data_IF_167058559181
#
_entry.id   IF_167058559181
#
_cell.length_a   1.000
_cell.length_b   1.000
_cell.length_c   1.000
_cell.angle_alpha   90.00
_cell.angle_beta   90.00
_cell.angle_gamma   90.00
#
_symmetry.space_group_name_H-M   'P 1'
#
loop_
_entity.id
_entity.type
_entity.pdbx_description
1 polymer ?
#
# COMPACT_ATOMS: atom_id res chain seq x y z
N UNK A 1 8.34 -15.04 14.16
CA UNK A 1 8.32 -14.38 15.39
C UNK A 1 8.68 -13.23 15.39
N UNK A 2 7.98 -11.68 15.20
CA UNK A 2 8.27 -10.67 15.39
C UNK A 2 7.51 -10.07 16.38
N UNK A 3 7.78 -10.74 17.77
CA UNK A 3 7.56 -10.15 19.22
C UNK A 3 8.18 -9.63 19.63
N UNK A 4 7.82 -8.80 20.43
CA UNK A 4 8.72 -7.48 21.06
C UNK A 4 9.34 -6.36 19.14
N UNK A 5 8.69 -6.77 18.39
CA UNK A 5 9.36 -5.70 17.51
C UNK A 5 8.14 -4.13 17.36
N UNK A 6 9.07 -3.19 17.13
CA UNK A 6 8.66 -1.70 16.85
C UNK A 6 8.13 -1.68 15.77
N UNK A 7 6.76 -1.56 15.50
CA UNK A 7 5.87 -1.05 14.53
C UNK A 7 5.84 0.46 14.18
N UNK A 8 6.50 1.54 12.95
CA UNK A 8 6.34 2.45 12.80
C UNK A 8 6.03 2.98 11.61
N UNK A 9 4.99 3.80 11.28
CA UNK A 9 4.14 4.16 9.64
C UNK A 9 4.19 5.40 9.45
N UNK A 10 4.48 5.30 8.48
CA UNK A 10 4.56 7.07 7.92
C UNK A 10 3.63 7.10 6.54
N UNK A 11 2.84 7.79 6.33
CA UNK A 11 2.20 7.96 4.92
C UNK A 11 1.93 8.94 4.32
N UNK A 12 2.22 8.96 3.26
CA UNK A 12 1.85 10.25 2.53
C UNK A 12 1.21 10.66 1.25
N UNK A 13 0.01 11.54 1.30
CA UNK A 13 -0.89 11.58 0.75
C UNK A 13 -1.05 12.79 0.24
N UNK A 14 -2.20 13.27 -0.65
CA UNK A 14 -3.10 14.73 -1.05
C UNK A 14 -3.40 15.43 0.65
N UNK A 15 -2.72 16.66 0.53
CA UNK A 15 -3.95 17.38 1.82
C UNK A 15 -5.17 17.75 1.97
N UNK A 16 -5.60 17.09 0.78
CA UNK A 16 -7.29 16.82 1.02
C UNK A 16 -7.82 16.16 1.65
N UNK A 17 -6.85 14.52 1.81
CA UNK A 17 -6.95 13.26 2.24
C UNK A 17 -6.92 13.53 3.86
N UNK A 18 -8.36 13.56 4.48
CA UNK A 18 -8.26 13.48 5.55
C UNK A 18 -7.85 12.02 6.72
N UNK A 19 -8.15 10.77 5.99
CA UNK A 19 -7.90 9.63 6.39
C UNK A 19 -7.30 8.88 5.87
N UNK A 20 -6.86 8.06 6.65
CA UNK A 20 -5.44 7.13 6.93
C UNK A 20 -6.47 6.37 5.72
N UNK A 21 -5.14 5.93 4.75
CA UNK A 21 -4.68 4.83 3.67
C UNK A 21 -5.83 3.59 4.07
N UNK A 22 -6.65 2.95 3.57
CA UNK A 22 -7.11 1.68 3.74
C UNK A 22 -5.80 0.57 3.26
N UNK A 23 -5.13 0.76 2.20
CA UNK A 23 -4.20 0.09 2.46
C UNK A 23 -2.96 -0.12 3.71
N UNK A 24 -2.69 1.25 4.07
CA UNK A 24 -2.32 1.16 5.45
C UNK A 24 -2.37 0.45 6.47
N UNK A 25 -4.13 0.55 6.82
CA UNK A 25 -4.53 -0.20 7.93
C UNK A 25 -4.79 -1.82 7.73
N UNK A 26 -4.74 -2.22 6.28
CA UNK A 26 -4.55 -3.49 6.30
C UNK A 26 -3.24 -4.21 6.23
N UNK A 27 -2.05 -2.99 5.75
CA UNK A 27 -0.75 -3.29 6.39
C UNK A 27 -0.65 -3.40 7.89
N UNK A 28 -1.19 -2.40 8.61
CA UNK A 28 -0.86 -2.95 10.25
C UNK A 28 -1.37 -3.81 10.64
N UNK A 29 -2.45 -4.58 9.81
CA UNK A 29 -3.21 -5.80 10.59
C UNK A 29 -2.39 -6.68 10.26
N UNK A 30 -1.83 -7.05 9.37
CA UNK A 30 -0.82 -7.79 8.96
C UNK A 30 -0.12 -8.17 9.58
N UNK A 31 1.25 -6.62 9.83
CA UNK A 31 2.22 -6.73 10.65
C UNK A 31 2.15 -7.14 12.37
N UNK A 32 0.15 -6.89 12.90
CA UNK A 32 -0.38 -7.31 14.08
C UNK A 32 -0.38 -8.81 14.17
N UNK A 33 -0.90 -9.53 13.11
CA UNK A 33 -0.89 -10.97 12.58
C UNK A 33 0.41 -11.39 12.58
N UNK A 34 1.40 -10.97 12.56
CA UNK A 34 2.94 -11.62 12.58
C UNK A 34 4.15 -11.29 14.27
N UNK A 35 2.85 -10.66 15.23
CA UNK A 35 2.86 -10.71 16.48
C UNK A 35 4.04 -9.35 17.23
N UNK A 36 3.58 -7.94 16.20
CA UNK A 36 4.75 -6.65 16.32
C UNK A 36 4.34 -6.33 17.36
N UNK A 37 4.51 -5.55 18.64
CA UNK A 37 3.81 -4.92 19.29
C UNK A 37 2.23 -3.65 18.86
N UNK A 38 1.52 -3.67 19.77
CA UNK A 38 0.28 -3.14 19.72
C UNK A 38 0.41 -2.18 19.51
N UNK A 39 -0.28 -1.77 18.01
CA UNK A 39 -0.11 -0.35 17.21
C UNK A 39 -1.44 -0.38 16.76
N UNK A 40 -1.66 0.87 16.50
CA UNK A 40 -2.81 1.88 16.43
C UNK A 40 -3.40 2.65 15.39
N UNK A 41 -4.46 2.59 15.20
CA UNK A 41 -4.11 3.74 13.24
C UNK A 41 -3.89 4.83 13.62
N UNK A 42 -4.28 5.46 14.77
CA UNK A 42 -4.00 6.73 15.07
C UNK A 42 -2.59 6.64 15.73
N UNK A 43 -1.24 5.95 14.81
CA UNK A 43 0.15 5.99 15.46
C UNK A 43 0.57 6.07 13.86
N UNK A 44 -0.52 6.16 13.37
CA UNK A 44 -0.01 6.38 11.93
C UNK A 44 0.68 7.85 11.42
N UNK A 45 1.59 8.10 11.26
CA UNK A 45 2.42 9.39 10.81
C UNK A 45 1.33 9.69 9.28
N UNK A 46 0.75 10.83 9.21
CA UNK A 46 0.61 11.20 8.44
C UNK A 46 1.49 12.67 7.68
N UNK A 47 2.01 12.71 6.46
CA UNK A 47 2.14 13.40 5.86
C UNK A 47 1.63 14.51 4.99
N UNK A 48 0.84 15.43 5.07
CA UNK A 48 0.06 16.56 4.35
C UNK A 48 0.66 17.43 3.80
N UNK A 49 1.60 18.36 4.59
CA UNK A 49 2.17 19.84 4.31
C UNK A 49 3.33 19.32 2.95
N UNK A 50 3.31 20.55 1.71
CA UNK A 50 4.51 20.02 1.00
C UNK A 50 6.16 19.59 1.89
N UNK A 51 5.99 20.46 2.45
CA UNK A 51 7.56 20.72 3.00
C UNK A 51 7.82 18.83 3.49
N UNK A 52 6.93 18.42 3.95
CA UNK A 52 7.28 17.33 4.97
C UNK A 52 7.23 15.92 3.87
N UNK A 53 6.12 16.09 2.79
CA UNK A 53 5.63 15.45 1.51
C UNK A 53 7.42 15.21 0.54
N UNK A 54 8.08 16.34 0.35
CA UNK A 54 9.05 16.43 -0.16
C UNK A 54 10.65 15.55 0.40
N UNK A 55 10.58 16.22 1.79
CA UNK A 55 11.50 15.48 2.78
C UNK A 55 11.05 14.10 2.62
N UNK A 56 9.98 13.15 2.53
CA UNK A 56 9.67 12.28 2.21
C UNK A 56 9.83 11.28 1.12
N UNK A 57 10.22 12.42 -0.18
CA UNK A 57 10.44 11.91 -1.23
C UNK A 57 9.92 11.97 -2.44
N UNK A 58 7.96 12.63 -2.09
CA UNK A 58 7.66 12.90 -2.86
C UNK A 58 8.08 14.45 -4.10
N UNK A 59 8.06 13.68 -5.43
CA UNK A 59 8.60 14.69 -6.14
C UNK A 59 7.17 15.83 -6.49
N UNK A 60 8.14 17.17 -6.97
CA UNK A 60 7.35 17.97 -6.47
C UNK A 60 5.91 17.96 -7.62
N UNK A 61 5.86 17.64 -8.67
CA UNK A 61 5.22 17.57 -9.60
C UNK A 61 4.15 16.57 -9.71
N UNK A 62 4.18 15.19 -8.56
CA UNK A 62 3.03 14.87 -8.10
C UNK A 62 2.62 14.68 -6.59
N UNK A 63 2.72 16.14 -5.45
CA UNK A 63 2.37 16.62 -4.71
C UNK A 63 0.80 16.70 -4.63
N UNK A 64 0.27 16.55 -5.90
CA UNK A 64 -1.00 16.46 -6.10
C UNK A 64 -1.90 15.43 -6.51
N UNK A 65 -0.78 13.85 -6.42
CA UNK A 65 -1.31 12.80 -7.04
C UNK A 65 -0.25 12.04 -6.59
N UNK A 66 -0.02 11.37 -5.46
CA UNK A 66 0.84 10.18 -5.06
C UNK A 66 -0.21 9.62 -3.77
N UNK A 67 1.01 8.66 -3.61
CA UNK A 67 0.43 7.27 -2.47
C UNK A 67 2.03 6.94 -2.11
N UNK A 68 2.59 7.42 -0.79
CA UNK A 68 3.38 6.93 -0.29
C UNK A 68 3.40 6.07 0.68
N UNK A 69 4.06 5.08 1.04
CA UNK A 69 4.23 4.52 2.74
C UNK A 69 5.35 3.78 2.93
N UNK A 70 5.88 4.19 4.31
CA UNK A 70 6.82 3.55 4.90
C UNK A 70 6.41 2.77 5.95
N UNK A 71 6.95 1.35 5.71
CA UNK A 71 6.82 0.65 7.35
C UNK A 71 7.84 0.46 7.69
N UNK A 72 8.59 0.45 8.75
CA UNK A 72 9.48 0.24 9.56
C UNK A 72 9.22 -0.65 10.76
N UNK A 73 10.06 -2.17 10.84
CA UNK A 73 10.33 -2.75 12.24
C UNK A 73 11.26 -2.89 12.80
N UNK A 74 11.64 -2.51 14.19
CA UNK A 74 12.77 -2.37 14.57
C UNK A 74 12.49 -3.72 16.04
N UNK A 75 13.40 -4.19 16.24
CA UNK A 75 13.87 -5.42 16.93
C UNK A 75 14.07 -4.75 18.83
N UNK A 76 13.75 -5.49 19.57
CA UNK A 76 13.51 -4.55 20.78
C UNK A 76 14.97 -4.07 21.37
N UNK A 77 16.12 -4.85 20.96
CA UNK A 77 17.46 -4.33 21.32
C UNK A 77 18.05 -3.49 19.70
N UNK A 78 16.88 -2.95 19.07
CA UNK A 78 17.76 -2.13 17.92
C UNK A 78 18.36 -3.27 17.13
N UNK A 79 19.07 -4.08 16.67
CA UNK A 79 19.80 -4.82 16.14
C UNK A 79 19.55 -5.14 14.61
N UNK A 80 18.29 -5.24 14.90
CA UNK A 80 17.53 -5.62 12.76
C UNK A 80 16.35 -5.03 12.75
N UNK A 81 16.37 -4.27 11.53
CA UNK A 81 15.27 -3.37 11.18
C UNK A 81 14.84 -4.13 9.74
N UNK A 82 13.67 -4.06 9.41
CA UNK A 82 12.81 -4.46 8.16
C UNK A 82 12.48 -2.78 7.64
N UNK A 83 12.33 -2.77 6.90
CA UNK A 83 11.54 -1.23 6.05
C UNK A 83 11.21 -2.13 4.30
N UNK A 84 9.85 -1.70 5.01
CA UNK A 84 8.83 -1.67 3.28
C UNK A 84 8.58 -0.70 3.15
N UNK A 85 8.40 -0.47 1.78
CA UNK A 85 8.46 0.70 1.14
C UNK A 85 7.38 0.58 -0.40
N UNK A 86 6.14 1.41 -0.37
CA UNK A 86 5.57 1.10 -1.76
C UNK A 86 4.81 3.01 -2.11
N UNK A 87 5.67 3.42 -3.02
CA UNK A 87 5.36 4.63 -3.58
C UNK A 87 4.64 4.75 -4.96
N UNK A 88 3.52 5.68 -5.09
CA UNK A 88 3.04 5.67 -6.39
C UNK A 88 3.08 6.91 -6.80
N UNK A 89 3.05 7.34 -7.68
CA UNK A 89 3.02 8.82 -8.30
C UNK A 89 2.22 8.76 -9.57
N UNK A 90 1.09 9.59 -9.77
CA UNK A 90 0.46 9.84 -10.76
C UNK A 90 -0.27 9.14 -10.23
N UNK A 91 -1.32 8.21 -11.63
CA UNK A 91 -2.12 7.10 -11.89
C UNK A 91 -2.08 6.26 -12.51
N UNK A 92 -0.65 5.97 -13.26
CA UNK A 92 0.11 5.39 -14.16
C UNK A 92 -0.55 3.41 -13.91
N UNK A 93 0.00 3.12 -12.44
CA UNK A 93 -0.29 1.86 -12.09
C UNK A 93 -1.63 1.89 -12.06
N UNK A 94 -2.55 2.35 -11.75
CA UNK A 94 -4.33 2.37 -11.48
C UNK A 94 -4.55 2.06 -13.18
N UNK A 95 -4.09 3.04 -13.88
CA UNK A 95 -4.06 2.75 -15.81
C UNK A 95 -4.18 1.59 -16.18
N UNK A 96 -2.79 1.06 -15.77
CA UNK A 96 -2.19 -0.44 -16.01
C UNK A 96 -2.69 -1.54 -15.62
N UNK A 97 -3.17 -1.47 -14.31
CA UNK A 97 -3.96 -2.31 -13.28
C UNK A 97 -5.82 -2.76 -14.23
N UNK A 98 -5.94 -1.36 -14.86
CA UNK A 98 -7.28 -2.00 -15.33
C UNK A 98 -6.92 -1.99 -16.22
N UNK A 99 -6.20 -2.10 -17.36
CA UNK A 99 -5.73 -2.40 -18.88
C UNK A 99 -6.09 -4.09 -18.22
N UNK A 100 -4.68 -4.21 -17.08
CA UNK A 100 -4.84 -6.24 -16.81
C UNK A 100 -6.40 -6.70 -16.70
N UNK A 101 -7.19 -5.70 -15.63
CA UNK A 101 -8.29 -6.41 -15.43
C UNK A 101 -9.46 -6.38 -16.82
N UNK A 102 -8.89 -5.83 -17.41
CA UNK A 102 -10.38 -5.78 -18.64
C UNK A 102 -9.68 -7.01 -19.35
N UNK A 103 -8.61 -7.06 -19.66
CA UNK A 103 -7.61 -7.81 -20.56
C UNK A 103 -8.28 -9.81 -19.52
N UNK A 104 -8.18 -9.79 -18.38
CA UNK A 104 -9.01 -10.68 -17.46
C UNK A 104 -10.30 -11.08 -18.12
N UNK A 105 -10.67 -9.87 -17.79
CA UNK A 105 -12.06 -10.90 -18.00
C UNK A 105 -12.87 -10.64 -18.98
N UNK A 106 -12.23 -10.01 -20.23
CA UNK A 106 -12.24 -10.97 -22.07
C UNK A 106 -11.99 -11.68 -21.85
N UNK A 107 -11.15 -12.86 -21.51
CA UNK A 107 -10.30 -14.06 -21.39
C UNK A 107 -11.23 -14.91 -20.79
N UNK A 108 -11.73 -14.25 -19.22
CA UNK A 108 -12.77 -15.11 -18.62
C UNK A 108 -14.49 -15.62 -19.12
N UNK A 109 -14.61 -14.02 -20.15
CA UNK A 109 -16.07 -14.31 -21.08
C UNK A 109 -15.70 -15.11 -21.74
N UNK A 110 -14.71 -15.21 -22.76
CA UNK A 110 -14.46 -16.24 -23.69
C UNK A 110 -14.38 -17.39 -23.78
N UNK A 111 -13.82 -17.53 -22.51
CA UNK A 111 -14.02 -19.46 -22.03
C UNK A 111 -15.16 -19.40 -21.23
N UNK A 112 -16.55 -18.45 -21.30
CA UNK A 112 -17.35 -18.50 -20.32
C UNK A 112 -17.36 -19.16 -19.51
N UNK A 113 -16.50 -18.63 -18.38
CA UNK A 113 -16.04 -18.82 -17.18
C UNK A 113 -17.55 -18.91 -16.43
N UNK A 114 -17.84 -19.66 -15.26
CA UNK A 114 -19.09 -19.91 -14.57
C UNK A 114 -19.05 -18.82 -13.54
N UNK A 115 -17.81 -18.44 -12.75
CA UNK A 115 -17.74 -16.76 -11.74
C UNK A 115 -17.69 -15.77 -12.90
N UNK A 116 -18.58 -15.26 -11.83
CA UNK A 116 -19.25 -13.42 -12.49
C UNK A 116 -18.40 -12.70 -12.28
N UNK A 117 -17.85 -12.27 -10.56
CA UNK A 117 -17.34 -11.64 -9.96
C UNK A 117 -16.21 -11.59 -9.57
N UNK A 118 -14.81 -10.91 -9.96
CA UNK A 118 -13.93 -10.89 -9.90
C UNK A 118 -13.22 -9.48 -9.12
N UNK A 119 -12.34 -10.00 -8.34
CA UNK A 119 -11.46 -8.84 -7.62
C UNK A 119 -9.61 -9.13 -8.26
N UNK A 120 -9.11 -7.86 -7.75
CA UNK A 120 -7.67 -7.90 -7.89
C UNK A 120 -7.08 -9.11 -7.85
N UNK A 121 -7.47 -10.06 -6.70
CA UNK A 121 -6.46 -11.14 -6.39
C UNK A 121 -6.74 -12.37 -7.07
N UNK A 122 -7.88 -12.40 -7.94
CA UNK A 122 -8.20 -13.25 -9.01
C UNK A 122 -7.68 -13.40 -10.07
N UNK A 123 -7.22 -11.31 -10.56
CA UNK A 123 -6.55 -11.13 -11.41
C UNK A 123 -4.88 -11.39 -11.38
N UNK A 124 -4.37 -11.35 -9.90
CA UNK A 124 -3.00 -11.65 -9.64
C UNK A 124 -2.59 -13.12 -9.96
N UNK A 125 -3.36 -14.04 -9.14
CA UNK A 125 -3.51 -15.26 -9.07
C UNK A 125 -3.58 -15.67 -11.06
N UNK A 126 -4.07 -14.76 -11.47
CA UNK A 126 -3.93 -15.69 -12.88
C UNK A 126 -2.33 -15.48 -13.97
N UNK A 127 -1.48 -14.93 -12.84
CA UNK A 127 -0.45 -14.36 -13.84
C UNK A 127 -0.52 -13.94 -14.99
N UNK A 128 -1.35 -13.33 -15.51
CA UNK A 128 -1.44 -12.70 -16.73
C UNK A 128 -1.19 -11.10 -17.06
N UNK A 129 0.24 -10.90 -15.91
CA UNK A 129 0.03 -9.52 -16.17
C UNK A 129 1.36 -8.83 -17.62
N UNK A 130 0.37 -8.13 -18.92
CA UNK A 130 1.63 -8.07 -19.90
C UNK A 130 2.14 -6.38 -19.46
#
# INVERSE_FOLDING_TARGET
MTSGYKLEVTESHQKTKADTSGTAKAMVSSFQGLGVDPFTHEQITQLRDDASQRAFGVPEEFSNGHAFHTYTLTSSDGSVQFQFKHNVCGRRTYGEGVADAVQFIASQAAAKAPKKVYNMIDILEAGQMK
#
